data_IF_657320361076
#
_entry.id   IF_657320361076
#
_cell.length_a   1.000
_cell.length_b   1.000
_cell.length_c   1.000
_cell.angle_alpha   90.00
_cell.angle_beta   90.00
_cell.angle_gamma   90.00
#
_symmetry.space_group_name_H-M   'P 1'
#
loop_
_entity.id
_entity.type
_entity.pdbx_description
1 polymer ?
#
# COMPACT_ATOMS: atom_id res chain seq x y z
N UNK A 1 27.02 2.40 4.91
CA UNK A 1 26.35 3.60 4.44
C UNK A 1 25.19 3.30 3.92
N UNK A 2 23.51 3.78 3.84
CA UNK A 2 22.46 3.51 2.73
C UNK A 2 22.66 4.01 1.82
N UNK A 3 22.39 3.59 0.40
CA UNK A 3 22.11 4.42 -0.53
C UNK A 3 21.59 6.06 -0.63
N UNK A 4 21.87 7.16 -0.84
CA UNK A 4 21.30 8.10 -1.39
C UNK A 4 20.22 7.94 -1.92
N UNK A 5 18.46 7.85 -2.08
CA UNK A 5 17.94 7.79 -3.39
C UNK A 5 17.73 8.68 -4.61
N UNK A 6 18.68 9.32 -4.09
CA UNK A 6 18.97 10.14 -5.48
C UNK A 6 20.36 9.09 -6.76
N UNK A 7 20.75 8.21 -5.57
CA UNK A 7 22.05 7.77 -6.20
C UNK A 7 21.24 6.38 -7.13
N UNK A 8 20.00 6.09 -6.62
CA UNK A 8 19.28 4.85 -7.61
C UNK A 8 18.36 4.88 -8.53
N UNK A 9 18.67 4.71 -9.73
CA UNK A 9 17.69 5.02 -10.80
C UNK A 9 16.03 4.90 -10.57
N UNK A 10 15.28 5.97 -11.08
CA UNK A 10 13.93 5.59 -10.44
C UNK A 10 13.21 5.55 -11.79
N UNK A 11 12.48 4.22 -11.87
CA UNK A 11 11.73 4.05 -12.87
C UNK A 11 10.67 5.47 -12.84
N UNK A 12 10.67 5.52 -14.40
CA UNK A 12 10.01 7.00 -15.13
C UNK A 12 8.90 7.37 -14.72
N UNK A 13 7.51 6.28 -14.36
CA UNK A 13 6.82 6.55 -13.92
C UNK A 13 6.17 7.12 -11.96
N UNK A 14 7.46 6.39 -11.07
CA UNK A 14 8.01 7.03 -10.10
C UNK A 14 8.48 8.37 -9.92
N UNK A 15 9.17 8.78 -10.85
CA UNK A 15 9.80 10.38 -11.27
C UNK A 15 8.70 11.14 -11.74
N UNK A 16 7.66 11.01 -12.26
CA UNK A 16 6.56 11.88 -12.23
C UNK A 16 5.91 11.99 -10.96
N UNK A 17 5.98 11.80 -10.09
CA UNK A 17 5.00 11.64 -9.08
C UNK A 17 5.57 12.96 -7.98
N UNK A 18 4.04 13.52 -7.50
CA UNK A 18 4.52 14.70 -6.47
C UNK A 18 5.80 14.23 -5.40
N UNK A 19 6.16 15.58 -4.98
CA UNK A 19 7.51 15.45 -4.63
C UNK A 19 7.39 16.15 -2.54
N UNK A 20 7.93 15.48 -1.79
CA UNK A 20 7.97 16.03 -0.79
C UNK A 20 9.16 17.58 -0.65
N UNK A 21 9.16 17.95 0.52
CA UNK A 21 10.35 19.09 0.64
C UNK A 21 12.09 18.67 0.14
N UNK A 22 12.17 17.61 0.37
CA UNK A 22 13.59 17.38 0.32
C UNK A 22 13.53 16.34 -1.01
N UNK A 23 12.58 16.62 -1.69
CA UNK A 23 12.46 16.44 -3.65
C UNK A 23 12.57 14.90 -3.54
N UNK A 24 12.41 13.75 -2.32
CA UNK A 24 11.84 12.59 -2.62
C UNK A 24 10.55 12.02 -3.37
N UNK A 25 10.08 11.30 -4.14
CA UNK A 25 8.74 10.97 -5.01
C UNK A 25 8.22 10.34 -3.52
N UNK A 26 7.02 10.79 -3.64
CA UNK A 26 5.91 10.39 -2.38
C UNK A 26 5.14 9.24 -2.96
N UNK A 27 4.86 7.90 -2.45
CA UNK A 27 4.34 7.30 -3.36
C UNK A 27 2.84 7.59 -3.46
N UNK A 28 1.41 6.82 -4.38
CA UNK A 28 0.56 7.18 -4.36
C UNK A 28 -0.76 7.29 -3.45
N UNK A 29 -0.60 5.91 -3.03
CA UNK A 29 -1.39 6.23 -1.41
C UNK A 29 -0.71 6.65 -0.54
N UNK A 30 0.25 7.64 -0.40
CA UNK A 30 0.17 8.11 0.93
C UNK A 30 -0.88 9.55 0.99
N UNK A 31 -1.24 9.64 2.55
CA UNK A 31 -1.89 10.73 2.86
C UNK A 31 -1.38 11.83 2.71
N UNK A 32 -1.75 13.39 2.55
CA UNK A 32 -1.63 14.36 2.87
C UNK A 32 -2.43 15.15 3.39
N UNK A 33 -1.79 15.97 4.30
CA UNK A 33 -2.66 16.82 5.02
C UNK A 33 -2.24 18.52 4.93
N UNK A 34 -3.32 19.48 4.60
CA UNK A 34 -2.88 20.84 5.00
C UNK A 34 -2.53 21.25 6.46
N UNK A 35 -2.35 22.37 6.65
CA UNK A 35 -1.78 23.03 7.56
C UNK A 35 -2.70 22.80 8.76
N UNK A 36 -3.94 23.29 8.66
CA UNK A 36 -5.46 22.85 9.19
C UNK A 36 -5.95 21.75 9.22
N UNK A 37 -5.06 20.47 8.66
CA UNK A 37 -6.30 19.41 8.81
C UNK A 37 -5.04 18.47 9.78
N UNK A 38 -5.86 18.32 10.79
CA UNK A 38 -5.25 17.49 12.04
C UNK A 38 -5.22 15.97 11.90
N UNK A 39 -5.77 15.77 10.31
CA UNK A 39 -5.69 14.54 9.98
C UNK A 39 -6.24 13.77 10.04
N UNK A 40 -7.47 13.63 10.92
CA UNK A 40 -8.77 12.89 10.95
C UNK A 40 -9.44 12.36 9.99
N UNK A 41 -9.77 11.32 10.17
CA UNK A 41 -10.61 10.14 9.00
C UNK A 41 -11.84 10.84 9.43
N UNK A 42 -12.74 11.02 8.37
CA UNK A 42 -14.65 10.93 8.33
C UNK A 42 -14.95 9.52 8.53
N UNK A 43 -16.02 9.27 9.05
CA UNK A 43 -16.97 8.10 8.93
C UNK A 43 -17.35 8.34 7.73
N UNK A 44 -18.36 8.13 6.59
CA UNK A 44 -19.08 7.98 5.72
C UNK A 44 -19.95 6.58 5.78
N UNK A 45 -21.01 6.61 4.87
CA UNK A 45 -22.16 5.76 4.93
C UNK A 45 -22.75 6.14 3.25
N UNK A 46 -22.89 4.55 3.02
CA UNK A 46 -23.68 4.11 1.59
C UNK A 46 -23.83 3.12 1.35
N UNK A 47 -24.48 2.25 0.34
CA UNK A 47 -25.28 1.53 0.24
C UNK A 47 -24.31 0.48 -0.22
N UNK A 48 -23.46 0.65 -0.86
CA UNK A 48 -22.12 -0.24 -1.11
C UNK A 48 -21.46 -0.98 -0.31
N UNK A 49 -21.18 0.31 0.68
CA UNK A 49 -19.89 -0.18 1.74
C UNK A 49 -20.35 -0.28 3.31
N UNK A 50 -21.67 0.30 3.03
CA UNK A 50 -21.80 0.36 4.44
C UNK A 50 -20.98 1.65 5.17
N UNK A 51 -21.00 1.44 6.41
CA UNK A 51 -19.78 2.71 7.12
C UNK A 51 -18.29 2.16 6.93
N UNK A 52 -17.71 3.58 6.29
CA UNK A 52 -16.52 3.34 5.85
C UNK A 52 -15.52 4.69 5.92
N UNK A 53 -14.22 4.23 6.62
CA UNK A 53 -12.85 5.30 6.88
C UNK A 53 -13.21 6.10 5.09
N UNK A 54 -13.29 7.47 5.03
CA UNK A 54 -12.79 8.60 4.20
C UNK A 54 -11.90 9.47 4.27
N UNK A 55 -11.14 10.26 3.31
CA UNK A 55 -10.30 10.99 3.64
C UNK A 55 -10.30 12.11 2.58
N UNK A 56 -10.26 13.01 3.22
CA UNK A 56 -10.53 14.23 2.28
C UNK A 56 -8.99 14.87 1.58
N UNK A 57 -8.24 14.22 1.86
CA UNK A 57 -6.02 14.59 1.01
C UNK A 57 -6.23 14.36 -0.14
N UNK A 58 -5.55 15.71 -1.08
CA UNK A 58 -5.32 15.95 -2.25
C UNK A 58 -3.92 15.33 -2.80
N UNK A 59 -3.57 14.46 -3.27
CA UNK A 59 -1.93 14.36 -3.50
C UNK A 59 -1.72 15.53 -4.42
N UNK A 60 0.06 15.91 -3.35
CA UNK A 60 0.34 17.35 -4.18
C UNK A 60 -0.05 17.87 -3.15
N UNK A 61 -1.10 18.34 -2.15
CA UNK A 61 -1.41 19.37 -1.20
C UNK A 61 -0.84 19.26 0.26
N UNK A 62 -0.67 20.14 0.48
CA UNK A 62 0.38 19.87 1.72
C UNK A 62 1.16 19.12 2.00
N UNK A 63 1.52 18.67 3.28
CA UNK A 63 2.21 17.86 3.75
C UNK A 63 2.31 16.45 3.25
N UNK A 64 2.81 15.22 3.10
CA UNK A 64 2.24 13.79 2.87
C UNK A 64 3.30 13.60 4.80
N UNK A 65 2.27 12.61 4.37
CA UNK A 65 2.87 11.68 5.69
C UNK A 65 2.86 10.62 5.62
N UNK A 66 4.66 9.98 5.26
CA UNK A 66 4.94 8.84 4.98
C UNK A 66 4.74 7.74 5.91
N UNK A 67 4.41 6.67 5.82
CA UNK A 67 3.78 5.74 6.85
C UNK A 67 2.07 5.72 6.96
N UNK A 68 1.05 6.52 6.71
CA UNK A 68 -0.12 6.96 6.66
C UNK A 68 -0.48 6.60 5.48
N UNK A 69 -1.42 5.66 5.21
CA UNK A 69 -2.21 5.55 3.75
C UNK A 69 -3.63 6.04 3.76
N UNK A 70 -3.88 6.58 2.61
CA UNK A 70 -4.95 7.38 2.80
C UNK A 70 -6.04 5.98 2.14
N UNK A 71 -6.84 5.90 3.14
CA UNK A 71 -7.83 5.02 2.90
C UNK A 71 -8.53 5.17 1.70
N UNK A 72 -9.25 6.10 0.88
CA UNK A 72 -9.69 6.14 -0.27
C UNK A 72 -9.08 5.25 -1.18
N UNK A 73 -7.66 5.94 -1.68
CA UNK A 73 -6.68 5.43 -2.67
C UNK A 73 -5.83 4.03 -2.40
N UNK A 74 -6.08 3.90 -1.23
CA UNK A 74 -5.24 1.83 -1.08
C UNK A 74 -6.65 1.15 -1.75
N UNK A 75 -7.96 2.10 -0.95
CA UNK A 75 -9.36 1.19 -1.51
C UNK A 75 -9.36 0.81 -3.00
N UNK A 76 -8.93 1.70 -3.50
CA UNK A 76 -9.12 2.73 -5.23
C UNK A 76 -8.33 1.26 -5.90
N UNK A 77 -6.62 1.62 -5.34
CA UNK A 77 -5.47 1.04 -5.98
C UNK A 77 -5.83 -0.76 -5.94
N UNK A 78 -6.34 -1.23 -4.87
CA UNK A 78 -6.53 -2.49 -4.44
C UNK A 78 -7.91 -2.90 -5.54
N UNK A 79 -8.80 -1.99 -5.77
CA UNK A 79 -9.87 -2.44 -6.73
C UNK A 79 -9.55 -2.41 -7.84
N UNK A 80 -9.12 -1.62 -7.71
CA UNK A 80 -8.28 -1.16 -9.92
C UNK A 80 -7.26 -2.11 -10.33
N UNK A 81 -6.97 -2.81 -9.43
CA UNK A 81 -5.26 -3.52 -9.74
C UNK A 81 -4.10 -2.17 -9.86
N UNK A 82 -4.30 -0.89 -9.19
CA UNK A 82 -3.03 -0.34 -9.36
C UNK A 82 -1.90 -0.35 -8.67
N UNK A 83 -1.31 -0.03 -9.02
CA UNK A 83 0.67 -0.23 -8.82
C UNK A 83 0.29 1.21 -7.25
N UNK A 84 0.70 0.76 -5.60
CA UNK A 84 0.51 1.56 -4.73
C UNK A 84 1.50 2.62 -4.84
N UNK A 85 2.79 2.84 -5.37
CA UNK A 85 3.52 3.22 -5.70
C UNK A 85 3.68 4.44 -6.88
N UNK A 86 3.56 4.02 -7.87
CA UNK A 86 3.58 5.04 -9.45
C UNK A 86 2.24 5.53 -9.99
N UNK A 87 1.02 4.47 -9.26
CA UNK A 87 -0.69 4.78 -9.40
C UNK A 87 -0.87 3.86 -10.37
N UNK A 88 -0.35 3.64 -11.69
CA UNK A 88 -0.31 3.02 -12.96
C UNK A 88 -1.29 1.98 -12.28
N UNK A 89 -2.18 1.51 -13.50
CA UNK A 89 -2.65 0.28 -13.43
C UNK A 89 -1.37 -1.01 -13.90
N UNK A 90 -1.62 -2.07 -13.15
CA UNK A 90 -0.46 -3.10 -13.66
C UNK A 90 -1.73 -4.10 -14.55
N UNK A 91 -0.80 -4.59 -15.67
CA UNK A 91 -1.67 -5.50 -16.78
C UNK A 91 -2.11 -6.57 -15.75
N UNK A 92 -3.63 -7.44 -16.33
CA UNK A 92 -4.16 -8.34 -15.83
C UNK A 92 -3.23 -9.68 -15.86
N UNK A 93 -2.18 -9.76 -16.10
CA UNK A 93 -1.22 -10.71 -16.81
C UNK A 93 -0.26 -10.60 -16.02
N UNK A 94 0.02 -9.17 -16.10
CA UNK A 94 1.77 -9.17 -15.36
C UNK A 94 1.72 -9.72 -13.72
N UNK A 95 3.09 -9.76 -13.77
CA UNK A 95 3.83 -10.09 -12.24
C UNK A 95 3.31 -9.09 -11.20
N UNK A 96 2.48 -9.17 -10.46
CA UNK A 96 2.23 -8.67 -8.78
C UNK A 96 3.35 -8.43 -7.92
N UNK A 97 3.95 -7.61 -7.37
CA UNK A 97 4.64 -7.64 -5.95
C UNK A 97 3.77 -6.88 -4.77
N UNK A 98 4.04 -7.65 -3.77
CA UNK A 98 3.75 -7.16 -2.36
C UNK A 98 4.90 -7.04 -1.56
N UNK A 99 5.29 -6.52 -0.76
CA UNK A 99 5.99 -6.71 0.26
C UNK A 99 5.76 -6.80 1.44
N UNK A 100 6.50 -7.45 2.21
CA UNK A 100 5.47 -7.34 3.62
C UNK A 100 6.60 -8.22 4.50
N UNK A 101 6.03 -8.39 5.64
CA UNK A 101 7.08 -9.74 6.76
C UNK A 101 7.02 -11.05 5.88
N UNK A 102 7.64 -11.95 6.66
CA UNK A 102 7.95 -13.45 6.58
C UNK A 102 6.28 -14.30 6.61
N UNK A 103 6.21 -14.82 5.79
CA UNK A 103 5.18 -16.18 5.60
C UNK A 103 3.44 -14.83 5.78
N UNK A 104 3.40 -13.86 5.12
CA UNK A 104 2.39 -12.55 5.57
C UNK A 104 1.28 -13.39 5.08
N UNK A 105 0.26 -13.80 5.51
CA UNK A 105 -1.22 -14.22 4.64
C UNK A 105 -1.68 -13.03 3.63
N UNK A 106 -1.80 -12.16 4.20
CA UNK A 106 -2.31 -10.63 3.33
C UNK A 106 -1.54 -9.70 3.69
N UNK A 107 -1.98 -8.72 2.66
CA UNK A 107 -1.05 -7.32 2.29
C UNK A 107 -2.00 -6.13 2.18
N UNK A 108 -1.94 -5.21 3.74
CA UNK A 108 -2.87 -3.94 3.84
C UNK A 108 -1.88 -2.80 2.70
N UNK A 109 -1.18 -2.99 1.89
CA UNK A 109 -0.21 -2.07 0.76
C UNK A 109 -0.89 -2.84 -0.40
N UNK A 110 -1.32 -2.03 -1.26
CA UNK A 110 -1.84 -2.15 -2.92
C UNK A 110 -0.25 -2.77 -3.55
N UNK A 111 -0.66 -3.59 -4.33
CA UNK A 111 0.51 -4.59 -5.28
C UNK A 111 1.49 -3.62 -6.27
N UNK A 112 2.44 -3.88 -6.30
CA UNK A 112 3.54 -3.11 -6.83
C UNK A 112 3.59 -3.89 -8.14
N UNK A 113 4.58 -2.84 -9.27
CA UNK A 113 4.85 -3.30 -10.26
C UNK A 113 6.34 -4.21 -9.91
N UNK A 114 7.03 -4.85 -10.49
CA UNK A 114 8.25 -5.57 -10.14
C UNK A 114 9.65 -4.19 -10.44
N UNK A 115 9.85 -3.06 -11.12
CA UNK A 115 10.68 -1.84 -11.15
C UNK A 115 10.07 -1.69 -9.94
N UNK A 116 8.72 -1.17 -9.66
CA UNK A 116 8.55 -0.27 -8.59
C UNK A 116 9.06 -0.78 -7.42
N UNK A 117 8.66 -1.79 -6.95
CA UNK A 117 8.70 -3.13 -5.50
C UNK A 117 10.54 -2.87 -5.79
N UNK A 118 11.47 -3.26 -6.75
CA UNK A 118 12.73 -3.22 -6.88
C UNK A 118 13.65 -1.97 -6.41
N UNK A 119 12.39 -1.05 -6.37
CA UNK A 119 12.83 0.66 -6.11
C UNK A 119 12.51 1.17 -4.87
N UNK A 120 11.78 0.69 -4.47
CA UNK A 120 10.62 0.89 -3.04
C UNK A 120 11.81 -0.06 -2.12
N UNK A 121 11.96 -0.87 -2.37
CA UNK A 121 13.51 -1.83 -1.39
C UNK A 121 14.53 -1.59 -1.31
N UNK A 122 15.19 -0.51 -1.77
CA UNK A 122 16.60 -0.04 -2.14
C UNK A 122 16.22 1.32 -2.02
N UNK A 123 15.21 2.22 -1.51
CA UNK A 123 14.84 3.65 -1.61
C UNK A 123 14.69 3.70 0.32
N UNK A 124 13.41 2.73 0.29
CA UNK A 124 12.62 2.85 1.69
C UNK A 124 13.56 2.82 3.38
N UNK A 125 13.59 4.07 3.76
CA UNK A 125 14.50 3.31 5.15
C UNK A 125 13.38 2.21 5.88
N UNK A 126 12.06 2.18 6.49
CA UNK A 126 11.43 0.92 7.08
C UNK A 126 12.21 0.47 6.30
N UNK A 127 12.24 -0.12 5.07
CA UNK A 127 11.75 -1.50 4.54
C UNK A 127 13.65 -2.03 4.58
N UNK A 128 14.52 -1.08 4.39
CA UNK A 128 15.87 -1.49 4.51
C UNK A 128 16.27 -1.69 6.02
N UNK A 129 15.89 -1.21 6.88
CA UNK A 129 16.18 -1.56 8.26
C UNK A 129 15.80 -3.12 8.66
N UNK A 130 14.53 -3.04 7.95
CA UNK A 130 13.56 -4.73 8.31
C UNK A 130 14.46 -5.94 6.86
N UNK A 131 15.25 -5.55 6.22
CA UNK A 131 15.49 -5.97 4.87
C UNK A 131 15.75 -7.71 5.13
N UNK A 132 16.66 -7.81 5.78
CA UNK A 132 16.78 -9.53 5.94
C UNK A 132 15.77 -10.13 6.14
N UNK A 133 14.61 -9.70 6.99
CA UNK A 133 13.50 -10.30 7.23
C UNK A 133 12.19 -10.06 6.09
N UNK A 134 12.35 -9.23 5.34
CA UNK A 134 11.30 -8.80 3.97
C UNK A 134 11.26 -9.34 3.14
N UNK A 135 9.97 -10.06 3.07
CA UNK A 135 9.59 -11.26 1.63
C UNK A 135 8.91 -10.38 0.79
N UNK A 136 9.13 -10.91 -0.28
CA UNK A 136 8.26 -10.61 -1.70
C UNK A 136 7.36 -11.41 -1.60
N UNK A 137 6.03 -11.24 -1.62
CA UNK A 137 5.35 -12.08 -1.96
C UNK A 137 4.69 -11.94 -3.67
N UNK A 138 5.35 -12.32 -4.86
CA UNK A 138 5.01 -12.60 -6.49
C UNK A 138 4.16 -13.53 -6.82
N UNK A 139 3.24 -12.94 -7.09
CA UNK A 139 1.99 -13.68 -8.06
C UNK A 139 1.08 -12.93 -8.83
N UNK A 140 0.30 -13.30 -9.71
CA UNK A 140 -0.13 -12.85 -11.15
C UNK A 140 -1.54 -12.17 -10.55
N UNK A 141 -2.07 -12.79 -9.45
CA UNK A 141 -3.59 -12.48 -8.55
C UNK A 141 -4.15 -12.69 -7.41
N UNK A 142 -4.97 -11.63 -6.97
CA UNK A 142 -4.74 -11.71 -5.31
C UNK A 142 -6.37 -12.15 -5.18
N UNK A 143 -6.92 -12.38 -4.17
CA UNK A 143 -8.80 -12.07 -3.92
C UNK A 143 -8.49 -10.81 -2.56
N UNK A 144 -9.15 -10.03 -2.64
CA UNK A 144 -9.69 -9.38 -1.68
C UNK A 144 -10.29 -9.89 -0.03
N UNK A 145 -10.11 -8.91 0.34
CA UNK A 145 -10.88 -9.01 1.85
C UNK A 145 -11.21 -7.72 2.68
N UNK A 146 -12.37 -7.47 3.31
CA UNK A 146 -12.49 -6.20 3.72
C UNK A 146 -12.02 -6.17 5.58
N UNK A 147 -11.13 -5.00 5.86
CA UNK A 147 -10.64 -5.17 7.31
C UNK A 147 -11.75 -3.88 8.10
N UNK A 148 -12.15 -4.08 8.71
CA UNK A 148 -13.66 -3.49 9.06
C UNK A 148 -13.35 -3.15 10.61
N UNK A 149 -13.29 -2.13 11.26
CA UNK A 149 -13.73 -1.80 12.31
C UNK A 149 -15.09 -1.98 13.32
N UNK A 150 -15.27 -3.47 13.94
CA UNK A 150 -16.14 -3.54 14.42
C UNK A 150 -16.68 -3.31 15.95
N UNK A 151 -15.36 -2.89 16.62
CA UNK A 151 -15.59 -2.66 18.06
C UNK A 151 -14.43 -1.59 18.72
N UNK A 152 -14.88 -1.59 20.08
CA UNK A 152 -13.74 -0.48 20.54
C UNK A 152 -13.62 -1.15 21.64
N UNK A 153 -12.43 -0.96 22.41
CA UNK A 153 -12.25 -1.54 23.98
C UNK A 153 -12.50 -0.48 24.72
N UNK A 154 -12.23 -0.60 26.14
CA UNK A 154 -12.25 0.47 27.11
C UNK A 154 -11.21 0.79 27.15
N UNK A 155 -10.03 0.67 26.58
CA UNK A 155 -8.65 1.30 26.30
C UNK A 155 -8.98 2.55 25.00
N UNK A 156 -9.60 2.19 24.17
CA UNK A 156 -9.65 2.57 22.74
C UNK A 156 -9.04 2.47 22.43
N UNK A 157 -8.68 1.04 22.49
CA UNK A 157 -8.11 0.29 20.86
C UNK A 157 -9.08 -0.29 20.38
N UNK A 158 -8.98 -0.06 18.57
CA UNK A 158 -10.12 -0.71 17.97
C UNK A 158 -9.73 -2.22 17.97
N UNK A 159 -10.96 -2.72 17.71
CA UNK A 159 -11.04 -4.30 17.27
C UNK A 159 -11.10 -4.00 15.78
N UNK A 160 -10.75 -5.47 15.50
CA UNK A 160 -11.06 -5.22 14.06
C UNK A 160 -11.43 -6.72 13.42
N UNK A 161 -12.02 -6.98 12.41
CA UNK A 161 -12.96 -8.53 11.86
C UNK A 161 -12.33 -8.09 10.24
N UNK A 162 -12.23 -9.37 10.09
CA UNK A 162 -11.55 -9.42 8.46
C UNK A 162 -12.91 -10.78 8.06
N UNK A 163 -13.48 -9.52 6.53
CA UNK A 163 -14.70 -10.28 5.91
C UNK A 163 -13.59 -10.83 4.81
N UNK A 164 -14.40 -11.66 4.03
CA UNK A 164 -14.24 -12.14 2.39
C UNK A 164 -15.07 -10.97 1.26
N UNK A 165 -14.33 -9.91 0.73
CA UNK A 165 -14.79 -9.07 -0.58
C UNK A 165 -16.09 -9.18 -0.70
N UNK A 166 -17.10 -8.75 -0.54
CA UNK A 166 -18.68 -8.88 -0.99
C UNK A 166 -19.40 -9.81 -0.17
N UNK A 167 -19.20 -9.97 1.05
CA UNK A 167 -19.73 -10.70 2.00
C UNK A 167 -20.93 -9.70 2.50
N UNK A 168 -22.57 -10.57 2.30
CA UNK A 168 -23.26 -9.62 2.64
C UNK A 168 -23.80 -9.25 3.71
N UNK A 169 -23.00 -9.51 5.18
CA UNK A 169 -23.24 -8.77 6.08
C UNK A 169 -22.47 -7.99 6.33
N UNK A 170 -21.46 -8.01 5.64
CA UNK A 170 -20.10 -7.40 6.01
C UNK A 170 -20.17 -5.61 6.72
N UNK A 171 -20.80 -4.86 5.61
CA UNK A 171 -21.31 -3.32 5.65
C UNK A 171 -22.13 -3.31 6.69
N UNK A 172 -22.82 -4.21 7.37
CA UNK A 172 -23.65 -4.06 8.63
C UNK A 172 -22.72 -4.42 9.97
N UNK A 173 -21.69 -5.03 9.74
CA UNK A 173 -21.13 -5.37 10.69
C UNK A 173 -19.55 -4.34 11.45
N UNK A 174 -19.08 -3.57 10.76
CA UNK A 174 -18.54 -2.39 11.32
C UNK A 174 -18.42 -1.57 10.26
N UNK A 175 -16.89 -0.56 10.11
CA UNK A 175 -16.38 0.66 9.42
C UNK A 175 -15.39 -0.22 8.83
N UNK A 176 -15.71 0.25 7.65
CA UNK A 176 -14.67 -0.74 6.46
C UNK A 176 -13.27 0.31 6.84
N UNK A 177 -12.30 -0.03 6.90
CA UNK A 177 -11.15 1.04 6.97
C UNK A 177 -9.82 0.77 5.56
N UNK A 178 -9.94 -0.56 5.51
CA UNK A 178 -9.17 -0.94 4.47
C UNK A 178 -9.45 -2.20 3.51
N UNK A 179 -8.86 -2.35 2.07
CA UNK A 179 -8.78 -3.92 1.77
C UNK A 179 -7.54 -4.41 2.03
N UNK A 180 -7.59 -6.00 2.33
CA UNK A 180 -6.76 -6.86 2.45
C UNK A 180 -6.39 -7.85 1.22
N UNK A 181 -5.33 -7.51 0.16
CA UNK A 181 -4.70 -8.30 -0.26
C UNK A 181 -4.46 -9.52 -0.02
N UNK A 182 -5.28 -10.51 -0.69
CA UNK A 182 -4.77 -11.99 -0.19
C UNK A 182 -4.10 -12.88 -1.48
N UNK A 183 -2.67 -13.28 -1.86
CA UNK A 183 -2.35 -13.36 -3.15
C UNK A 183 -2.16 -14.91 -3.51
N UNK A 184 -3.00 -15.61 -4.27
CA UNK A 184 -2.94 -16.88 -4.81
C UNK A 184 -1.68 -17.00 -5.02
N UNK A 185 -1.30 -18.49 -4.55
CA UNK A 185 -0.06 -19.24 -4.71
C UNK A 185 1.04 -18.56 -5.06
N UNK A 186 1.46 -17.50 -3.92
CA UNK A 186 2.90 -16.84 -4.01
C UNK A 186 4.02 -17.43 -3.97
N UNK A 187 4.86 -17.33 -4.92
CA UNK A 187 6.29 -17.41 -4.65
C UNK A 187 6.60 -16.07 -3.41
N UNK A 188 7.52 -17.06 -2.71
CA UNK A 188 7.83 -15.94 -1.38
C UNK A 188 9.36 -15.70 -1.25
N UNK A 189 10.35 -15.24 -2.18
CA UNK A 189 11.76 -15.40 -1.54
C UNK A 189 11.95 -13.80 -0.79
N UNK A 190 13.05 -13.96 0.01
CA UNK A 190 13.62 -13.03 0.56
C UNK A 190 13.58 -11.73 0.35
N UNK A 191 13.74 -10.57 0.40
CA UNK A 191 14.12 -9.39 -1.11
C UNK A 191 15.16 -9.02 -1.32
N UNK A 192 16.41 -9.24 -0.52
CA UNK A 192 18.03 -9.21 -0.98
C UNK A 192 18.21 -10.47 -1.89
N UNK A 193 17.65 -11.28 -1.71
CA UNK A 193 17.78 -12.60 -2.62
C UNK A 193 16.81 -12.69 -4.10
N UNK A 194 15.44 -11.77 -3.89
CA UNK A 194 14.81 -11.28 -5.06
C UNK A 194 15.41 -10.42 -6.08
N UNK A 195 15.79 -9.03 -5.27
CA UNK A 195 16.52 -8.11 -5.50
C UNK A 195 17.71 -8.85 -6.39
N UNK A 196 19.02 -9.09 -5.81
CA UNK A 196 20.62 -9.81 -6.26
C UNK A 196 19.95 -10.56 -7.94
N UNK A 197 19.24 -11.38 -7.96
CA UNK A 197 18.54 -12.54 -8.81
C UNK A 197 17.65 -12.07 -10.12
N UNK A 198 16.37 -11.70 -9.41
CA UNK A 198 15.43 -11.67 -10.73
C UNK A 198 14.49 -10.52 -10.66
N UNK A 199 14.67 -9.30 -9.77
CA UNK A 199 14.68 -8.36 -9.85
C UNK A 199 14.99 -7.51 -11.31
N UNK A 200 14.06 -6.86 -11.93
CA UNK A 200 13.88 -6.33 -12.91
C UNK A 200 15.42 -4.84 -12.43
N UNK A 201 16.02 -4.89 -13.42
CA UNK A 201 17.13 -3.57 -13.66
C UNK A 201 16.29 -2.49 -13.81
N UNK A 202 16.71 -1.60 -12.62
CA UNK A 202 15.98 -0.22 -13.13
C UNK A 202 16.63 0.76 -14.22
N UNK A 203 16.29 1.61 -14.79
CA UNK A 203 16.69 2.13 -15.79
C UNK A 203 18.08 2.84 -15.43
N UNK A 204 18.90 2.54 -16.22
CA UNK A 204 20.10 3.91 -15.92
C UNK A 204 19.91 5.03 -15.87
#
# INVERSE_FOLDING_TARGET
MTPSWRSIPMPSDVAQLPRNSAGRPVPGNIAWYEADDDGSLLVAQDHEWGGHLTCQCTPGRGTPRFGEQCPVRQREFMLQRKCGLCTRPIDPTAQLVFIGETNARYYLEPPLHEPCAAYALQVCPVLHENGERTEVALTQSYALAEDRITDMTDERALRRSTFPFGHPFAPYLGILEFFLAVPHDPERPLAPVWLAERAPQLPA
#
